data_IF_401592434979
#
_entry.id   IF_401592434979
#
_cell.length_a   1.000
_cell.length_b   1.000
_cell.length_c   1.000
_cell.angle_alpha   90.00
_cell.angle_beta   90.00
_cell.angle_gamma   90.00
#
_symmetry.space_group_name_H-M   'P 1'
#
loop_
_entity.id
_entity.type
_entity.pdbx_description
1 polymer ?
#
# COMPACT_ATOMS: atom_id res chain seq x y z
N UNK A 1 -52.62 39.41 5.65
CA UNK A 1 -51.60 39.20 4.91
C UNK A 1 -51.03 37.78 4.95
N UNK A 2 -50.91 36.71 4.30
CA UNK A 2 -50.50 35.68 4.45
C UNK A 2 -48.81 35.26 3.69
N UNK A 3 -47.44 35.94 3.88
CA UNK A 3 -46.50 35.70 3.35
C UNK A 3 -46.32 34.18 2.94
N UNK A 4 -46.31 33.47 1.97
CA UNK A 4 -46.10 32.22 1.31
C UNK A 4 -44.32 32.26 1.25
N UNK A 5 -44.06 32.10 1.54
CA UNK A 5 -42.62 32.12 1.28
C UNK A 5 -42.33 30.40 0.62
N UNK A 6 -42.13 30.66 -0.94
CA UNK A 6 -41.38 29.17 -1.93
C UNK A 6 -40.20 29.67 -1.60
N UNK A 7 -40.01 28.48 -0.23
CA UNK A 7 -38.29 27.94 -0.67
C UNK A 7 -38.30 27.42 -1.68
N UNK A 8 -37.83 27.37 -2.62
CA UNK A 8 -37.16 26.79 -4.15
C UNK A 8 -36.09 25.82 -3.05
N UNK A 9 -36.50 24.48 -3.45
CA UNK A 9 -35.19 23.69 -3.23
C UNK A 9 -35.26 23.18 -4.44
N UNK A 10 -33.84 23.69 -4.61
CA UNK A 10 -33.17 23.55 -5.54
C UNK A 10 -32.83 22.37 -5.71
N UNK A 11 -33.14 21.43 -6.39
CA UNK A 11 -32.94 20.00 -6.77
C UNK A 11 -31.61 19.95 -7.21
N UNK A 12 -30.21 19.76 -6.55
CA UNK A 12 -29.21 19.11 -7.24
C UNK A 12 -29.36 17.87 -8.05
N UNK A 13 -29.35 18.22 -9.59
CA UNK A 13 -29.56 17.74 -10.11
C UNK A 13 -28.69 15.89 -10.05
N UNK A 14 -29.72 15.15 -9.97
CA UNK A 14 -28.79 13.35 -9.45
C UNK A 14 -27.79 13.45 -9.34
N UNK A 15 -27.46 13.04 -8.30
CA UNK A 15 -26.05 12.91 -8.01
C UNK A 15 -25.65 11.64 -8.20
N UNK A 16 -25.00 11.52 -9.54
CA UNK A 16 -24.34 10.11 -10.32
C UNK A 16 -24.01 9.24 -8.95
N UNK A 17 -24.30 8.06 -9.07
CA UNK A 17 -24.04 7.25 -7.80
C UNK A 17 -22.89 6.38 -8.57
N UNK A 18 -21.63 6.79 -8.16
CA UNK A 18 -20.48 5.83 -8.65
C UNK A 18 -20.24 4.83 -7.49
N UNK A 19 -19.77 2.96 -8.10
CA UNK A 19 -19.85 2.25 -7.35
C UNK A 19 -18.33 2.74 -6.29
N UNK A 20 -18.70 2.13 -4.57
CA UNK A 20 -17.68 2.84 -4.15
C UNK A 20 -16.43 1.13 -4.29
N UNK A 21 -15.40 1.93 -3.90
CA UNK A 21 -13.94 1.14 -4.08
C UNK A 21 -13.36 1.15 -2.64
N UNK A 22 -12.58 -0.43 -2.73
CA UNK A 22 -12.02 -0.73 -1.82
C UNK A 22 -10.16 -0.88 -2.53
N UNK A 23 -9.54 -0.64 -1.67
CA UNK A 23 -8.21 -1.04 -1.69
C UNK A 23 -7.61 -2.20 -0.72
N UNK A 24 -7.26 -3.45 -0.96
CA UNK A 24 -7.00 -4.32 0.51
C UNK A 24 -6.00 -4.54 0.31
N UNK A 25 -4.87 -4.07 1.15
CA UNK A 25 -2.93 -4.70 1.05
C UNK A 25 -2.92 -5.17 2.35
N UNK A 26 -1.85 -6.29 2.14
CA UNK A 26 -1.74 -7.10 3.37
C UNK A 26 0.18 -7.68 3.16
N UNK A 27 0.76 -8.38 4.16
CA UNK A 27 1.50 -8.83 4.00
C UNK A 27 2.34 -8.17 3.33
N UNK A 28 3.30 -7.02 3.31
CA UNK A 28 4.01 -6.14 2.81
C UNK A 28 5.44 -6.98 3.09
N UNK A 29 5.56 -7.26 4.37
CA UNK A 29 6.87 -8.36 4.81
C UNK A 29 8.33 -7.48 4.53
N UNK A 30 8.47 -6.41 4.92
CA UNK A 30 9.54 -5.35 4.63
C UNK A 30 11.04 -5.93 5.46
N UNK A 31 12.12 -6.95 4.28
CA UNK A 31 13.46 -7.15 4.64
C UNK A 31 14.50 -5.85 4.59
N UNK A 32 14.56 -5.77 5.77
CA UNK A 32 15.84 -4.42 5.63
C UNK A 32 17.28 -4.52 5.16
N UNK A 33 17.55 -5.94 5.61
CA UNK A 33 18.89 -6.70 5.18
C UNK A 33 18.93 -6.88 3.92
N UNK A 34 17.66 -6.82 2.84
CA UNK A 34 17.60 -7.03 1.52
C UNK A 34 18.99 -6.08 0.83
N UNK A 35 20.03 -7.13 0.30
CA UNK A 35 20.96 -6.55 -0.55
C UNK A 35 21.57 -7.45 -1.57
N UNK A 36 21.44 -6.64 -2.93
CA UNK A 36 22.11 -7.58 -3.78
C UNK A 36 23.32 -7.55 -3.76
N UNK A 37 24.71 -8.87 -3.39
CA UNK A 37 25.54 -9.09 -3.78
C UNK A 37 26.10 -10.08 -4.23
N UNK A 38 27.38 -10.54 -3.75
CA UNK A 38 28.00 -11.67 -4.99
C UNK A 38 27.96 -13.31 -4.02
N UNK A 39 27.27 -12.95 -2.64
CA UNK A 39 27.08 -14.02 -2.15
C UNK A 39 25.66 -14.29 -1.93
N UNK A 40 24.80 -15.58 -2.83
CA UNK A 40 23.07 -15.87 -2.88
C UNK A 40 22.82 -15.60 -1.57
N UNK A 41 23.76 -16.34 -0.66
CA UNK A 41 23.72 -17.17 0.83
C UNK A 41 22.92 -15.89 1.71
N UNK A 42 23.80 -14.74 1.35
CA UNK A 42 23.06 -13.52 2.37
C UNK A 42 22.92 -12.32 1.37
N UNK A 43 21.91 -12.72 0.68
CA UNK A 43 20.70 -11.81 -0.11
C UNK A 43 20.23 -10.95 1.19
N UNK A 44 19.28 -11.45 1.81
CA UNK A 44 18.55 -11.63 2.53
C UNK A 44 18.55 -12.32 3.92
N UNK A 45 18.22 -11.95 4.92
CA UNK A 45 18.09 -12.82 6.04
C UNK A 45 16.73 -13.32 6.46
N UNK A 46 16.02 -13.06 5.89
CA UNK A 46 14.42 -13.82 5.65
C UNK A 46 14.63 -15.17 4.88
N UNK A 47 15.79 -15.82 3.67
CA UNK A 47 15.88 -16.59 3.24
C UNK A 47 16.77 -17.79 4.32
N UNK A 48 16.96 -17.30 5.37
CA UNK A 48 17.64 -18.21 6.69
C UNK A 48 18.82 -19.08 5.90
N UNK A 49 19.61 -18.39 5.13
CA UNK A 49 20.61 -18.69 4.67
C UNK A 49 20.68 -19.92 3.03
N UNK A 50 19.49 -19.68 2.69
CA UNK A 50 19.06 -20.34 1.42
C UNK A 50 19.52 -19.74 0.00
N UNK A 51 20.37 -20.40 -0.67
CA UNK A 51 20.91 -19.10 -1.51
C UNK A 51 19.80 -18.89 -2.60
N UNK A 52 19.87 -17.61 -2.74
CA UNK A 52 19.06 -16.43 -3.25
C UNK A 52 19.69 -16.63 -5.00
N UNK A 53 19.63 -17.16 -5.84
CA UNK A 53 20.19 -17.53 -7.30
C UNK A 53 20.09 -16.42 -7.81
N UNK A 54 19.00 -15.98 -8.21
CA UNK A 54 19.37 -15.16 -9.24
C UNK A 54 18.37 -13.61 -8.54
N UNK A 55 18.96 -12.82 -7.51
CA UNK A 55 17.95 -12.15 -7.20
C UNK A 55 17.71 -10.40 -7.72
N UNK A 56 16.82 -9.99 -7.37
CA UNK A 56 16.68 -8.66 -8.50
C UNK A 56 16.50 -7.61 -7.62
N UNK A 57 16.69 -6.20 -8.27
CA UNK A 57 16.11 -5.33 -7.51
C UNK A 57 14.96 -5.26 -6.98
N UNK A 58 14.04 -5.77 -7.54
CA UNK A 58 12.59 -5.84 -6.55
C UNK A 58 12.38 -7.22 -5.74
N UNK A 59 13.22 -7.87 -5.36
CA UNK A 59 13.28 -8.81 -4.56
C UNK A 59 13.83 -10.43 -5.16
N UNK A 60 13.56 -11.28 -4.48
CA UNK A 60 13.80 -12.70 -4.74
C UNK A 60 12.44 -13.54 -4.34
N UNK A 61 12.33 -15.26 -4.66
CA UNK A 61 11.44 -15.88 -4.18
C UNK A 61 11.26 -16.14 -2.66
N UNK A 62 13.04 -16.46 -2.42
CA UNK A 62 13.14 -16.40 -0.75
C UNK A 62 13.32 -15.84 -0.39
N UNK A 63 12.95 -14.73 -0.33
CA UNK A 63 13.12 -13.29 0.24
C UNK A 63 12.10 -12.73 0.51
N UNK A 64 11.66 -12.00 2.23
CA UNK A 64 10.74 -11.12 2.15
C UNK A 64 11.18 -9.67 1.33
N UNK A 65 10.24 -8.90 1.36
CA UNK A 65 10.23 -7.59 -0.02
C UNK A 65 10.91 -6.80 0.50
N UNK A 66 11.67 -6.26 -0.94
CA UNK A 66 12.84 -5.41 -0.43
C UNK A 66 12.10 -3.81 -0.09
N UNK A 67 12.63 -2.87 0.16
CA UNK A 67 12.08 -1.40 0.06
C UNK A 67 11.25 -1.36 -1.30
N UNK A 68 12.74 -1.11 -2.21
CA UNK A 68 12.59 -0.77 -3.53
C UNK A 68 10.84 -1.79 -4.36
N UNK A 69 10.72 -2.88 -3.77
CA UNK A 69 9.60 -3.84 -4.15
C UNK A 69 8.30 -2.98 -3.31
N UNK A 70 7.80 -2.32 -2.24
CA UNK A 70 7.20 -2.03 -1.90
C UNK A 70 6.68 -0.19 -2.19
N UNK A 71 8.11 0.46 -2.21
CA UNK A 71 7.58 1.67 -2.82
C UNK A 71 7.09 1.40 -4.26
N UNK A 72 7.48 0.46 -5.37
CA UNK A 72 7.45 0.62 -6.80
C UNK A 72 5.67 0.32 -5.99
N UNK A 73 5.61 -0.61 -5.37
CA UNK A 73 3.73 -1.49 -5.59
C UNK A 73 2.56 0.12 -4.87
N UNK A 74 3.36 0.65 -3.86
CA UNK A 74 2.43 1.96 -3.41
C UNK A 74 2.43 3.10 -4.02
N UNK A 75 3.84 3.36 -5.15
CA UNK A 75 3.87 4.34 -6.07
C UNK A 75 2.68 3.96 -7.25
N UNK A 76 2.44 2.84 -7.55
CA UNK A 76 1.23 2.10 -8.23
C UNK A 76 -0.11 2.54 -7.28
N UNK A 77 -0.36 2.15 -6.39
CA UNK A 77 -1.65 2.16 -5.91
C UNK A 77 -1.83 3.73 -5.43
N UNK A 78 -0.62 4.39 -5.24
CA UNK A 78 -0.92 5.86 -5.60
C UNK A 78 -2.07 6.79 -6.29
N UNK A 79 -1.18 6.33 -7.48
CA UNK A 79 -2.15 6.94 -8.81
C UNK A 79 -3.02 6.23 -9.29
N UNK A 80 -4.09 5.04 -8.73
CA UNK A 80 -5.15 4.40 -8.58
C UNK A 80 -5.93 4.93 -8.00
N UNK A 81 -5.60 5.18 -6.60
CA UNK A 81 -6.46 5.63 -5.27
C UNK A 81 -7.13 6.93 -5.71
N UNK A 82 -8.17 7.02 -5.48
CA UNK A 82 -9.12 8.51 -5.98
C UNK A 82 -9.88 9.08 -4.43
N UNK A 83 -9.56 10.09 -3.85
CA UNK A 83 -10.36 10.55 -2.76
C UNK A 83 -11.26 10.02 -2.05
N UNK A 84 -12.00 9.31 -2.85
CA UNK A 84 -13.38 8.73 -1.97
C UNK A 84 -13.53 7.05 -1.87
N UNK A 85 -11.94 6.85 -2.86
CA UNK A 85 -11.52 5.62 -1.69
C UNK A 85 -11.09 5.62 -0.44
N UNK A 86 -10.86 4.25 0.27
CA UNK A 86 -10.50 4.05 1.31
C UNK A 86 -9.42 2.86 1.25
N UNK A 87 -8.55 2.30 1.89
CA UNK A 87 -7.34 1.62 1.95
C UNK A 87 -7.60 0.96 3.78
N UNK A 88 -8.00 -0.25 3.25
CA UNK A 88 -7.59 -1.79 4.11
C UNK A 88 -6.54 -2.16 4.26
N UNK A 89 -5.85 -1.85 5.45
CA UNK A 89 -4.27 -2.40 5.47
C UNK A 89 -4.59 -3.45 6.80
N UNK A 90 -4.65 -4.80 6.28
CA UNK A 90 -4.29 -6.04 7.64
C UNK A 90 -3.44 -6.25 8.05
N UNK A 91 -2.05 -6.00 7.52
CA UNK A 91 -0.99 -6.09 8.44
C UNK A 91 -0.33 -7.46 7.88
N UNK A 92 0.94 -7.66 8.62
CA UNK A 92 1.81 -9.11 8.49
C UNK A 92 2.98 -9.14 9.59
N UNK A 93 3.08 -8.34 10.55
CA UNK A 93 4.67 -8.23 10.98
C UNK A 93 4.78 -8.60 12.01
N UNK A 94 5.83 -10.18 12.39
CA UNK A 94 6.57 -10.05 13.30
C UNK A 94 7.88 -9.39 13.43
N UNK A 95 8.04 -8.31 14.47
CA UNK A 95 8.76 -7.37 14.83
C UNK A 95 8.13 -6.18 14.34
N UNK A 96 7.35 -5.61 15.47
CA UNK A 96 7.34 -4.11 16.11
C UNK A 96 8.10 -2.95 15.20
N UNK A 97 8.57 -3.02 13.95
CA UNK A 97 9.25 -1.68 13.54
C UNK A 97 8.35 -1.00 12.40
N UNK A 98 7.42 -1.23 12.25
CA UNK A 98 6.52 -0.79 11.06
C UNK A 98 5.63 0.90 11.72
N UNK A 99 5.98 0.70 13.08
CA UNK A 99 4.55 1.64 12.99
C UNK A 99 5.09 3.14 13.43
N UNK A 100 6.61 3.39 13.22
CA UNK A 100 7.63 4.06 13.58
C UNK A 100 8.21 4.90 11.85
N UNK A 101 7.60 4.58 11.03
CA UNK A 101 7.78 5.46 9.47
C UNK A 101 6.87 6.55 9.66
N UNK A 102 7.04 7.61 9.99
CA UNK A 102 6.08 8.81 9.36
C UNK A 102 5.73 9.07 7.86
N UNK A 103 6.65 8.29 7.45
CA UNK A 103 6.99 8.92 5.84
C UNK A 103 6.36 7.70 4.76
N UNK A 104 5.91 6.64 5.42
CA UNK A 104 4.59 6.17 4.26
C UNK A 104 3.68 6.60 4.90
N UNK A 105 3.00 7.95 4.48
CA UNK A 105 1.98 8.82 4.36
C UNK A 105 1.16 7.79 3.12
N UNK A 106 0.88 7.09 3.43
CA UNK A 106 -0.10 5.78 2.96
C UNK A 106 -2.15 6.76 2.49
N UNK A 107 -1.76 8.02 3.65
CA UNK A 107 -2.80 9.07 3.25
C UNK A 107 -2.26 10.35 3.56
#
# INVERSE_FOLDING_TARGET
>A
AKVIQWVLFSQRAGAKISPGRMWHITDLHLDPTYRLGPDPAHVCASSKGSPAVAPGVYGDYLCDAPYSLLSSALDHLSKMVSPEDFVIWTGSEPHSLFWFSPDLNLV
#
